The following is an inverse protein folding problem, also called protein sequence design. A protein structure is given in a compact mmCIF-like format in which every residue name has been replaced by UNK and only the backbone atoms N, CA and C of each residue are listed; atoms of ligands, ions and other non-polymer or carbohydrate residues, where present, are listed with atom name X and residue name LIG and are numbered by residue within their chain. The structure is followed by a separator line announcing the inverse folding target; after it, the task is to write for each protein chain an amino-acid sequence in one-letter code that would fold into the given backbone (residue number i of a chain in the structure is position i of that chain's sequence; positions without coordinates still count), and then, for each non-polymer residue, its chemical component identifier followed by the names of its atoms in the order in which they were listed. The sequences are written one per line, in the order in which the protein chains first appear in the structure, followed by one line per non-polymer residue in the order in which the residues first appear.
data_IF_420818441718
#
_entry.id   IF_420818441718
#
_cell.length_a   1.000
_cell.length_b   1.000
_cell.length_c   1.000
_cell.angle_alpha   90.00
_cell.angle_beta   90.00
_cell.angle_gamma   90.00
#
_symmetry.space_group_name_H-M   'P 1'
#
loop_
_entity.id
_entity.type
_entity.pdbx_description
1 polymer ?
#
# COMPACT_ATOMS: atom_id res chain seq x y z
N UNK A 1 34.55 4.98 -2.78
CA UNK A 1 34.23 4.29 -1.33
C UNK A 1 33.33 5.79 -0.92
N UNK A 2 34.23 6.83 -0.92
CA UNK A 2 32.86 7.85 -0.51
C UNK A 2 31.54 8.01 -1.02
N UNK A 3 31.30 7.66 -2.75
CA UNK A 3 29.84 7.61 -3.03
C UNK A 3 29.16 6.81 -3.19
N UNK A 4 29.43 5.71 -2.52
CA UNK A 4 28.75 4.54 -2.32
C UNK A 4 27.94 4.27 -0.70
N UNK A 5 29.11 4.95 0.06
CA UNK A 5 28.28 4.93 1.61
C UNK A 5 27.17 6.38 1.41
N UNK A 6 27.16 6.95 0.89
CA UNK A 6 26.15 8.23 0.44
C UNK A 6 24.96 7.49 0.07
N UNK A 7 24.62 6.98 -0.74
CA UNK A 7 23.52 6.16 -1.75
C UNK A 7 22.92 4.97 -0.93
N UNK A 8 23.57 4.59 -0.08
CA UNK A 8 22.87 3.39 1.06
C UNK A 8 22.05 4.34 2.36
N UNK A 9 22.78 5.67 2.62
CA UNK A 9 22.05 6.35 3.40
C UNK A 9 21.19 7.42 3.22
N UNK A 10 21.07 8.05 1.79
CA UNK A 10 19.99 8.44 1.10
C UNK A 10 18.95 7.47 0.81
N UNK A 11 18.72 6.63 0.75
CA UNK A 11 17.36 5.26 0.50
C UNK A 11 16.60 5.48 1.71
N UNK A 12 17.58 5.23 2.37
CA UNK A 12 17.27 5.05 3.90
C UNK A 12 16.61 6.35 4.51
N UNK A 13 17.17 6.96 3.90
CA UNK A 13 17.10 8.59 4.72
C UNK A 13 15.17 8.73 4.29
N UNK A 14 15.10 8.76 2.61
CA UNK A 14 14.07 8.86 2.15
C UNK A 14 13.07 8.14 2.42
N UNK A 15 13.08 6.77 2.60
CA UNK A 15 11.84 6.03 3.47
C UNK A 15 11.19 6.42 4.50
N UNK A 16 12.07 6.91 5.38
CA UNK A 16 11.93 7.44 6.75
C UNK A 16 11.32 9.17 6.24
N UNK A 17 11.72 9.72 5.55
CA UNK A 17 11.00 10.72 5.06
C UNK A 17 9.53 10.51 4.81
N UNK A 18 9.55 9.70 3.61
CA UNK A 18 8.34 9.68 3.10
C UNK A 18 7.30 9.17 4.13
N UNK A 19 7.33 8.29 4.92
CA UNK A 19 7.14 7.67 6.11
C UNK A 19 6.18 8.98 7.04
N UNK A 20 7.20 9.34 7.51
CA UNK A 20 7.18 10.70 8.34
C UNK A 20 6.19 11.43 7.61
N UNK A 21 5.90 11.72 6.42
CA UNK A 21 5.19 12.51 6.00
C UNK A 21 3.90 11.88 5.92
N UNK A 22 3.90 10.78 5.47
CA UNK A 22 2.36 10.47 5.44
C UNK A 22 1.91 10.12 6.65
N UNK A 23 2.62 10.23 7.67
CA UNK A 23 1.98 10.35 9.12
C UNK A 23 1.24 11.37 9.40
N UNK A 24 2.05 12.86 9.19
CA UNK A 24 1.95 14.36 9.20
C UNK A 24 0.50 14.53 8.46
N UNK A 25 0.85 14.21 7.16
CA UNK A 25 -0.44 14.16 6.12
C UNK A 25 -2.05 13.62 6.70
N UNK A 26 -1.58 12.48 7.27
CA UNK A 26 -2.67 12.03 7.68
C UNK A 26 -3.30 12.23 8.77
N UNK A 27 -2.13 13.12 9.73
CA UNK A 27 -2.68 13.45 10.85
C UNK A 27 -3.16 14.91 10.75
N UNK A 28 -3.17 15.52 9.19
CA UNK A 28 -3.64 17.09 9.03
C UNK A 28 -4.87 16.70 8.54
N UNK A 29 -4.80 15.92 7.60
CA UNK A 29 -6.27 15.41 6.90
C UNK A 29 -7.39 15.04 7.89
N UNK A 30 -7.00 14.20 8.99
CA UNK A 30 -8.03 14.50 10.21
C UNK A 30 -8.66 14.73 10.78
N UNK A 31 -7.98 16.14 11.02
CA UNK A 31 -8.29 17.28 11.51
C UNK A 31 -8.89 18.55 10.73
N UNK A 32 -8.82 18.42 9.46
CA UNK A 32 -9.58 18.49 7.62
C UNK A 32 -10.78 18.30 7.97
N UNK A 33 -10.70 16.95 8.14
CA UNK A 33 -11.94 16.14 7.78
C UNK A 33 -12.74 16.69 9.42
N UNK A 34 -12.20 16.63 10.14
CA UNK A 34 -13.12 16.79 11.99
C UNK A 34 -13.76 18.58 11.82
N UNK A 35 -12.70 19.06 11.26
CA UNK A 35 -13.66 20.47 10.83
C UNK A 35 -14.28 20.66 9.74
N UNK A 36 -14.26 20.11 8.54
CA UNK A 36 -15.02 20.33 7.14
C UNK A 36 -16.51 19.70 7.52
N UNK A 37 -16.57 18.47 8.23
CA UNK A 37 -17.77 18.05 8.78
C UNK A 37 -18.87 18.42 8.95
N UNK A 38 -18.35 19.58 10.47
CA UNK A 38 -19.82 20.24 11.42
C UNK A 38 -19.72 21.52 10.29
N UNK A 39 -18.98 22.07 9.40
CA UNK A 39 -19.17 23.09 8.35
C UNK A 39 -19.86 23.20 7.40
N UNK A 40 -20.03 21.87 6.52
CA UNK A 40 -20.67 21.20 5.49
C UNK A 40 -22.04 20.74 6.04
N UNK A 41 -22.47 19.92 6.64
CA UNK A 41 -23.64 19.56 7.46
C UNK A 41 -25.07 20.07 6.80
N UNK A 42 -24.72 21.42 6.86
CA UNK A 42 -25.68 22.40 7.23
C UNK A 42 -26.27 22.68 5.30
N UNK A 43 -25.17 22.01 4.10
CA UNK A 43 -25.32 22.09 3.24
C UNK A 43 -26.08 20.77 2.49
N UNK A 44 -25.70 19.73 3.05
CA UNK A 44 -26.44 18.15 2.64
C UNK A 44 -28.04 18.38 3.33
N UNK A 45 -28.18 18.98 4.63
CA UNK A 45 -29.48 19.26 5.13
C UNK A 45 -30.37 19.85 4.09
N UNK A 46 -29.50 20.93 3.51
CA UNK A 46 -30.39 21.61 2.63
C UNK A 46 -31.27 20.76 0.90
N UNK A 47 -29.77 20.44 0.51
CA UNK A 47 -29.75 19.20 -0.53
C UNK A 47 -30.77 18.06 -0.34
N UNK A 48 -31.27 18.13 0.61
CA UNK A 48 -32.49 16.96 1.15
C UNK A 48 -31.48 15.49 1.06
N UNK A 49 -29.87 15.47 1.52
CA UNK A 49 -29.73 14.51 2.15
C UNK A 49 -29.38 14.62 3.19
N UNK A 50 -30.37 13.50 3.77
CA UNK A 50 -30.51 13.52 5.37
C UNK A 50 -31.37 12.38 5.86
N UNK A 51 -31.91 11.97 6.75
CA UNK A 51 -32.11 11.17 7.48
C UNK A 51 -32.74 11.31 9.14
N UNK A 52 -33.34 10.15 9.32
CA UNK A 52 -33.37 10.19 11.32
C UNK A 52 -33.01 8.69 11.79
N UNK A 53 -32.41 9.48 13.07
CA UNK A 53 -31.83 8.25 13.89
C UNK A 53 -32.91 7.17 14.50
N UNK A 54 -33.10 6.24 13.48
CA UNK A 54 -34.32 5.05 13.70
C UNK A 54 -34.21 4.46 15.19
N UNK A 55 -32.95 4.68 15.68
CA UNK A 55 -32.70 3.91 17.26
C UNK A 55 -33.21 4.96 18.34
N UNK A 56 -33.25 6.17 18.56
CA UNK A 56 -33.79 7.38 19.30
C UNK A 56 -35.12 7.46 19.91
N UNK A 57 -35.40 7.68 20.44
CA UNK A 57 -37.21 8.00 20.25
C UNK A 57 -37.59 9.34 20.13
N UNK A 58 -36.92 10.27 20.13
CA UNK A 58 -36.54 11.85 19.46
C UNK A 58 -36.78 11.91 17.91
N UNK A 59 -36.64 10.46 17.72
CA UNK A 59 -35.85 10.27 15.92
C UNK A 59 -36.42 11.50 15.04
N UNK A 60 -37.56 11.84 15.30
CA UNK A 60 -38.46 12.13 14.28
C UNK A 60 -38.11 14.06 14.23
N UNK A 61 -37.67 14.40 15.36
CA UNK A 61 -37.72 16.22 15.76
C UNK A 61 -36.26 16.36 15.34
N UNK A 62 -35.24 15.68 14.69
CA UNK A 62 -33.80 16.08 14.56
C UNK A 62 -33.64 15.79 12.88
N UNK A 63 -33.00 16.10 12.00
CA UNK A 63 -32.19 16.04 10.91
C UNK A 63 -30.93 15.76 10.96
N UNK A 64 -30.76 14.34 10.68
CA UNK A 64 -29.33 14.30 10.57
C UNK A 64 -28.73 14.03 9.17
N UNK A 65 -27.47 15.12 8.75
CA UNK A 65 -26.84 15.04 7.77
C UNK A 65 -26.39 13.46 6.90
N UNK A 66 -27.19 13.06 5.72
CA UNK A 66 -26.19 11.73 5.36
C UNK A 66 -25.29 12.18 4.12
N UNK A 67 -24.94 10.68 4.29
CA UNK A 67 -23.51 10.76 2.88
C UNK A 67 -22.36 11.73 2.90
N UNK A 68 -22.05 11.92 4.69
CA UNK A 68 -20.67 12.86 4.95
C UNK A 68 -19.67 11.96 4.54
N UNK A 69 -19.41 10.45 3.83
CA UNK A 69 -18.60 10.23 4.21
C UNK A 69 -17.93 10.95 2.94
N UNK A 70 -18.37 10.92 1.77
CA UNK A 70 -18.30 12.24 0.72
C UNK A 70 -16.51 12.79 0.92
N UNK A 71 -17.23 13.82 2.12
CA UNK A 71 -15.94 14.88 2.57
C UNK A 71 -14.95 14.36 3.01
N UNK A 72 -15.04 12.98 3.94
CA UNK A 72 -13.75 12.44 4.11
C UNK A 72 -12.61 11.56 2.93
N UNK A 73 -13.56 11.30 1.85
CA UNK A 73 -13.13 10.55 0.71
C UNK A 73 -12.25 11.64 0.04
N UNK A 74 -13.15 12.37 -0.42
CA UNK A 74 -12.39 13.54 -0.98
C UNK A 74 -11.42 14.19 -0.33
N UNK A 75 -11.33 14.34 0.71
CA UNK A 75 -10.03 14.97 1.76
C UNK A 75 -8.88 13.74 1.38
N UNK A 76 -9.18 12.67 1.76
CA UNK A 76 -8.55 11.52 1.85
C UNK A 76 -7.20 11.22 -0.17
N UNK A 77 -8.62 11.54 -1.11
CA UNK A 77 -7.92 11.32 -2.23
C UNK A 77 -7.26 12.46 -2.57
N UNK A 78 -7.15 14.02 -2.25
CA UNK A 78 -6.47 15.15 -2.69
C UNK A 78 -5.35 14.93 -1.86
N UNK A 79 -5.35 14.19 -0.58
CA UNK A 79 -4.21 14.09 -0.20
C UNK A 79 -2.93 12.75 0.00
N UNK A 80 -4.21 11.63 -0.87
CA UNK A 80 -3.30 10.89 -1.31
C UNK A 80 -2.19 11.38 -2.78
N UNK A 81 -3.10 12.36 -3.74
CA UNK A 81 -2.49 12.83 -4.86
C UNK A 81 -1.06 13.37 -4.74
N UNK A 82 -1.09 14.29 -3.32
CA UNK A 82 -0.08 14.77 -2.96
C UNK A 82 1.12 13.40 -2.32
N UNK A 83 0.85 12.98 -1.47
CA UNK A 83 1.33 11.26 -1.16
C UNK A 83 2.18 11.15 -2.82
N UNK A 84 1.72 10.55 -3.90
CA UNK A 84 2.29 10.53 -4.53
C UNK A 84 3.28 11.14 -5.22
N UNK A 85 3.06 12.43 -5.22
CA UNK A 85 3.84 13.48 -5.47
C UNK A 85 5.27 13.40 -4.84
N UNK A 86 4.88 12.92 -3.66
CA UNK A 86 5.81 13.19 -2.34
C UNK A 86 7.03 11.39 -3.19
N UNK A 87 6.24 10.83 -2.82
CA UNK A 87 6.95 9.12 -3.08
C UNK A 87 7.90 9.52 -4.60
N UNK A 88 7.82 10.10 -5.52
CA UNK A 88 8.04 9.78 -6.83
C UNK A 88 8.81 11.32 -6.86
N UNK A 89 9.04 12.13 -6.16
CA UNK A 89 9.87 13.30 -6.12
C UNK A 89 10.95 13.22 -6.73
N UNK A 90 12.02 12.34 -5.58
CA UNK A 90 13.61 11.85 -6.21
C UNK A 90 13.27 11.43 -8.01
N UNK A 91 12.49 10.76 -8.06
CA UNK A 91 12.27 10.15 -9.38
C UNK A 91 11.74 11.35 -10.91
N UNK A 92 11.53 12.77 -9.92
CA UNK A 92 11.07 13.84 -11.11
C UNK A 92 12.45 14.34 -12.10
N UNK A 93 13.76 14.16 -11.36
CA UNK A 93 14.97 14.75 -11.98
C UNK A 93 15.26 14.17 -13.80
N UNK A 94 15.77 14.86 -13.84
CA UNK A 94 15.83 14.57 -15.78
C UNK A 94 17.17 13.14 -16.05
N UNK A 95 17.87 12.80 -14.92
CA UNK A 95 18.61 11.82 -15.29
C UNK A 95 18.30 10.73 -14.53
N UNK A 96 16.89 10.45 -14.14
CA UNK A 96 16.93 9.23 -13.00
C UNK A 96 15.52 8.61 -14.28
N UNK A 97 15.84 7.32 -14.04
CA UNK A 97 15.15 6.37 -14.97
C UNK A 97 13.66 6.54 -13.91
N UNK A 98 12.32 6.86 -14.40
CA UNK A 98 11.08 6.65 -14.02
C UNK A 98 10.38 5.75 -13.68
N UNK A 99 10.02 5.11 -12.47
CA UNK A 99 9.41 4.03 -11.74
C UNK A 99 7.64 3.94 -12.89
N UNK A 100 7.30 3.58 -14.10
CA UNK A 100 6.35 3.77 -14.35
C UNK A 100 5.52 2.42 -14.06
N UNK A 101 5.44 1.44 -13.51
CA UNK A 101 5.06 0.41 -13.03
C UNK A 101 4.37 0.50 -12.08
N UNK A 102 5.32 1.06 -10.92
CA UNK A 102 4.81 0.91 -9.90
C UNK A 102 3.57 2.70 -9.46
N UNK A 103 4.38 3.65 -10.52
CA UNK A 103 3.30 5.06 -10.46
C UNK A 103 2.36 4.54 -11.00
N UNK A 104 2.08 3.46 -11.91
CA UNK A 104 0.57 3.24 -12.93
C UNK A 104 -0.15 2.55 -11.76
N UNK A 105 0.61 1.84 -10.63
CA UNK A 105 -0.42 1.11 -9.52
C UNK A 105 -0.78 1.89 -8.82
N UNK A 106 -0.29 3.15 -8.57
CA UNK A 106 -1.02 3.82 -7.17
C UNK A 106 -1.74 4.73 -8.07
N UNK A 107 -1.59 4.88 -9.62
CA UNK A 107 -2.96 5.61 -10.13
C UNK A 107 -4.09 4.95 -10.30
N UNK A 108 -3.99 3.69 -10.63
CA UNK A 108 -5.26 2.86 -10.77
C UNK A 108 -5.50 2.00 -9.28
N UNK A 109 -5.41 2.31 -8.53
CA UNK A 109 -5.76 2.10 -7.17
C UNK A 109 -6.39 3.63 -6.32
N UNK A 110 -5.90 4.76 -7.05
CA UNK A 110 -6.32 5.70 -6.60
C UNK A 110 -7.98 6.11 -7.59
N UNK A 111 -7.80 5.52 -8.78
CA UNK A 111 -8.73 5.90 -9.71
C UNK A 111 -9.98 4.93 -9.46
N UNK A 112 -9.65 3.39 -8.68
CA UNK A 112 -10.49 2.59 -8.45
C UNK A 112 -11.57 3.00 -7.22
N UNK A 113 -10.42 3.73 -5.98
CA UNK A 113 -10.99 4.20 -4.79
C UNK A 113 -12.07 5.84 -5.87
N UNK A 114 -11.67 6.57 -5.91
CA UNK A 114 -12.46 7.16 -6.79
C UNK A 114 -13.51 6.83 -7.37
N UNK A 115 -13.75 6.31 -8.34
CA UNK A 115 -14.68 5.85 -9.09
C UNK A 115 -15.89 5.22 -7.95
N UNK A 116 -15.52 4.05 -6.88
CA UNK A 116 -16.23 3.83 -5.81
C UNK A 116 -16.96 4.74 -4.73
N UNK A 117 -16.55 5.82 -4.84
CA UNK A 117 -16.68 7.03 -4.17
C UNK A 117 -17.78 7.53 -4.56
N UNK A 118 -17.62 7.94 -5.63
CA UNK A 118 -18.34 8.37 -6.77
C UNK A 118 -20.00 7.70 -7.01
N UNK A 119 -19.63 6.61 -7.03
CA UNK A 119 -20.64 5.60 -7.25
C UNK A 119 -21.49 5.54 -6.02
N UNK A 120 -20.39 5.30 -4.75
CA UNK A 120 -21.26 5.15 -3.44
C UNK A 120 -22.39 6.43 -3.21
N UNK A 121 -21.61 7.78 -3.27
CA UNK A 121 -22.58 8.99 -3.57
C UNK A 121 -23.59 8.94 -4.61
N UNK A 122 -23.81 8.59 -5.40
CA UNK A 122 -24.53 8.65 -6.66
C UNK A 122 -25.36 7.69 -5.96
N UNK A 123 -25.00 5.88 -5.56
CA UNK A 123 -26.55 5.49 -4.75
C UNK A 123 -26.87 6.15 -3.59
N UNK A 124 -26.30 6.93 -2.69
CA UNK A 124 -26.93 7.37 -1.86
C UNK A 124 -27.99 8.88 -2.09
N UNK A 125 -27.38 9.51 -3.23
CA UNK A 125 -28.26 10.80 -3.87
C UNK A 125 -29.43 9.91 -4.77
N UNK A 126 -29.54 8.73 -5.26
CA UNK A 126 -30.62 8.34 -6.30
C UNK A 126 -31.10 7.16 -6.03
N UNK A 127 -30.90 6.61 -4.86
CA UNK A 127 -31.56 4.87 -4.22
C UNK A 127 -31.78 4.11 -5.53
N UNK A 128 -30.37 3.94 -5.78
CA UNK A 128 -30.31 2.81 -6.79
C UNK A 128 -30.82 1.30 -6.78
N UNK A 129 -31.31 0.85 -7.51
CA UNK A 129 -31.88 -1.09 -7.30
C UNK A 129 -30.87 -1.67 -6.82
N UNK A 130 -30.91 -2.74 -6.12
CA UNK A 130 -30.03 -3.56 -5.75
C UNK A 130 -29.32 -4.39 -6.21
N UNK A 131 -29.65 -4.51 -7.61
CA UNK A 131 -28.73 -5.50 -8.73
C UNK A 131 -27.85 -4.68 -9.09
N UNK A 132 -28.08 -3.41 -9.40
CA UNK A 132 -27.20 -2.75 -9.88
C UNK A 132 -25.88 -2.14 -8.60
N UNK A 133 -26.26 -2.11 -7.33
CA UNK A 133 -25.46 -2.23 -6.33
C UNK A 133 -24.81 -3.28 -6.40
N UNK A 134 -24.68 -4.34 -6.37
CA UNK A 134 -23.46 -5.41 -6.74
C UNK A 134 -22.74 -4.86 -7.95
N UNK A 135 -23.35 -4.15 -8.87
CA UNK A 135 -22.08 -4.50 -9.93
C UNK A 135 -21.21 -3.49 -10.07
N UNK A 136 -21.44 -1.86 -8.97
CA UNK A 136 -20.68 -0.87 -9.02
C UNK A 136 -19.35 -1.41 -8.73
N UNK A 137 -19.07 -2.12 -7.60
CA UNK A 137 -17.57 -2.55 -6.96
C UNK A 137 -16.96 -3.48 -7.61
N UNK A 138 -17.56 -4.10 -8.72
CA UNK A 138 -17.36 -4.85 -10.34
C UNK A 138 -16.15 -3.48 -11.15
N UNK A 139 -17.39 -2.70 -11.26
CA UNK A 139 -16.82 -1.53 -12.67
C UNK A 139 -15.55 -0.80 -11.68
N UNK A 140 -16.01 -0.57 -10.78
CA UNK A 140 -15.02 0.41 -10.39
C UNK A 140 -13.63 -0.22 -9.72
N UNK A 141 -13.68 -1.70 -9.58
CA UNK A 141 -12.21 -2.34 -9.35
C UNK A 141 -11.60 -2.50 -10.62
N UNK A 142 -12.30 -2.64 -11.95
CA UNK A 142 -11.31 -2.56 -12.99
C UNK A 142 -10.08 -2.30 -12.74
N UNK A 143 -9.65 -0.98 -13.22
CA UNK A 143 -8.80 -0.44 -13.21
C UNK A 143 -7.44 -1.09 -12.65
N UNK A 144 -7.69 -1.54 -11.00
CA UNK A 144 -7.11 -1.43 -10.29
C UNK A 144 -6.56 -3.30 -11.03
N UNK A 145 -7.64 -4.01 -11.57
CA UNK A 145 -7.72 -5.55 -11.75
C UNK A 145 -6.69 -5.15 -13.22
N UNK A 146 -6.78 -4.28 -13.94
CA UNK A 146 -6.29 -4.37 -15.24
C UNK A 146 -4.51 -4.14 -15.39
N UNK A 147 -4.20 -3.08 -14.23
CA UNK A 147 -3.22 -2.96 -14.13
C UNK A 147 -2.27 -3.76 -13.48
N UNK A 148 -3.09 -4.60 -12.36
CA UNK A 148 -2.32 -6.69 -11.95
C UNK A 148 -2.20 -7.21 -13.05
N UNK A 149 -2.78 -7.39 -13.75
CA UNK A 149 -2.71 -7.99 -14.89
C UNK A 149 -1.75 -7.47 -15.50
N UNK A 150 -1.48 -6.22 -16.17
CA UNK A 150 -0.57 -5.85 -17.04
C UNK A 150 1.04 -5.59 -16.46
N UNK A 151 1.09 -5.67 -15.24
CA UNK A 151 2.29 -5.83 -14.67
C UNK A 151 2.40 -7.32 -14.14
N UNK A 152 2.12 -8.03 -14.23
CA UNK A 152 2.38 -9.67 -12.92
C UNK A 152 1.45 -10.53 -13.81
N UNK A 153 1.11 -10.45 -14.83
CA UNK A 153 0.36 -11.46 -15.85
C UNK A 153 -0.04 -12.64 -15.06
N UNK A 154 -0.76 -12.37 -14.02
CA UNK A 154 -1.73 -13.04 -13.06
C UNK A 154 -3.43 -12.45 -12.41
N UNK A 155 -4.62 -13.20 -12.74
CA UNK A 155 -5.50 -12.78 -12.46
C UNK A 155 -5.91 -13.57 -11.27
N UNK A 156 -5.31 -14.80 -10.92
CA UNK A 156 -5.15 -15.30 -10.09
C UNK A 156 -5.23 -14.79 -8.33
N UNK A 157 -5.66 -14.73 -7.92
CA UNK A 157 -5.64 -14.30 -6.48
C UNK A 157 -6.29 -15.24 -5.25
N UNK A 158 -5.24 -15.51 -4.78
CA UNK A 158 -5.21 -16.53 -4.18
C UNK A 158 -5.88 -16.78 -2.83
N UNK A 159 -7.04 -17.23 -2.30
CA UNK A 159 -7.93 -17.06 -1.35
C UNK A 159 -7.13 -17.95 -0.08
N UNK A 160 -7.43 -17.64 0.76
CA UNK A 160 -6.92 -18.31 2.11
C UNK A 160 -7.60 -19.81 1.91
N UNK A 161 -6.70 -20.57 2.58
CA UNK A 161 -6.92 -21.88 2.63
C UNK A 161 -8.40 -22.29 3.39
N UNK A 162 -9.04 -22.05 4.38
CA UNK A 162 -9.86 -22.58 4.86
C UNK A 162 -11.20 -21.66 4.36
N UNK A 163 -11.11 -20.37 3.19
CA UNK A 163 -12.04 -20.11 2.68
C UNK A 163 -12.45 -20.58 1.35
N UNK A 164 -11.36 -21.38 0.36
CA UNK A 164 -11.68 -21.80 -0.55
C UNK A 164 -12.33 -23.26 -0.74
N UNK A 165 -12.85 -23.90 -0.07
CA UNK A 165 -14.33 -25.08 0.53
C UNK A 165 -15.03 -24.30 0.04
N UNK A 166 -15.48 -23.31 0.81
CA UNK A 166 -16.88 -22.61 0.80
C UNK A 166 -17.29 -21.85 -0.19
N UNK A 167 -16.33 -21.45 -0.75
CA UNK A 167 -16.49 -20.06 -1.69
C UNK A 167 -16.12 -20.79 -3.24
N UNK A 168 -15.25 -20.98 -3.05
CA UNK A 168 -14.54 -21.89 -4.33
C UNK A 168 -13.40 -20.71 -5.25
N UNK A 169 -13.25 -20.64 -6.48
CA UNK A 169 -11.91 -20.22 -6.96
C UNK A 169 -12.13 -18.88 -7.56
N UNK A 170 -13.39 -18.29 -7.55
CA UNK A 170 -13.76 -17.01 -8.64
C UNK A 170 -14.59 -15.74 -7.49
N UNK A 171 -13.97 -15.37 -6.57
CA UNK A 171 -14.78 -14.33 -5.65
C UNK A 171 -14.39 -12.99 -6.20
N UNK A 172 -15.22 -12.01 -6.08
CA UNK A 172 -15.03 -10.47 -6.34
C UNK A 172 -15.08 -9.98 -4.94
N UNK A 173 -13.47 -10.03 -4.62
CA UNK A 173 -13.40 -9.12 -2.92
C UNK A 173 -14.10 -7.85 -2.83
N UNK A 174 -13.70 -6.89 -3.70
CA UNK A 174 -14.17 -5.62 -3.98
C UNK A 174 -15.94 -5.55 -3.49
N UNK A 175 -16.68 -6.51 -4.40
CA UNK A 175 -17.73 -6.95 -4.27
C UNK A 175 -18.36 -6.83 -2.58
N UNK A 176 -17.23 -8.09 -1.98
CA UNK A 176 -17.86 -8.53 -0.85
C UNK A 176 -17.45 -7.60 0.22
N UNK A 177 -16.09 -6.64 0.00
CA UNK A 177 -16.04 -5.89 1.12
C UNK A 177 -16.76 -5.03 1.17
N UNK A 178 -17.54 -4.14 0.27
CA UNK A 178 -18.12 -2.62 0.08
C UNK A 178 -19.64 -3.17 1.09
N UNK A 179 -20.17 -4.29 0.57
CA UNK A 179 -21.18 -4.63 0.48
C UNK A 179 -21.76 -5.71 2.26
N UNK A 180 -20.62 -6.27 2.43
CA UNK A 180 -20.49 -6.45 3.81
C UNK A 180 -20.77 -5.64 4.90
N UNK A 181 -19.65 -4.11 4.67
CA UNK A 181 -19.57 -3.42 5.95
C UNK A 181 -21.13 -2.55 5.54
N UNK A 182 -21.28 -2.37 4.49
CA UNK A 182 -23.26 -1.80 4.47
C UNK A 182 -24.33 -2.32 4.75
N UNK A 183 -23.88 -4.11 4.90
CA UNK A 183 -24.96 -4.81 5.59
C UNK A 183 -25.13 -4.90 6.60
N UNK A 184 -23.40 -4.80 7.64
CA UNK A 184 -23.30 -4.59 8.83
C UNK A 184 -23.74 -3.04 9.63
N UNK A 185 -24.66 -2.51 9.33
CA UNK A 185 -24.58 -1.23 9.77
C UNK A 185 -25.92 -0.77 10.59
N UNK A 186 -26.33 0.47 10.80
CA UNK A 186 -27.29 0.70 11.27
C UNK A 186 -27.50 1.01 12.62
N UNK A 187 -26.39 0.85 13.24
CA UNK A 187 -26.15 1.51 14.79
C UNK A 187 -24.73 2.95 14.77
N UNK A 188 -25.12 4.01 15.44
CA UNK A 188 -24.38 5.04 15.47
C UNK A 188 -22.84 4.43 16.06
N UNK A 189 -22.00 4.56 14.78
CA UNK A 189 -20.72 4.41 14.50
C UNK A 189 -20.30 3.02 14.37
N UNK A 190 -20.92 2.15 13.99
CA UNK A 190 -20.67 0.90 13.98
C UNK A 190 -19.66 0.76 12.40
N UNK A 191 -20.66 1.51 11.43
CA UNK A 191 -19.54 1.47 9.88
C UNK A 191 -17.85 2.35 9.91
N UNK A 192 -17.80 3.21 10.79
CA UNK A 192 -16.72 3.76 11.26
C UNK A 192 -15.66 3.19 12.02
N UNK A 193 -16.40 2.15 12.88
CA UNK A 193 -15.73 1.79 14.33
C UNK A 193 -14.75 0.03 13.69
N UNK A 194 -15.84 -0.65 12.88
CA UNK A 194 -15.54 -1.66 12.19
C UNK A 194 -14.17 -1.29 10.97
N UNK A 195 -14.21 -0.22 10.59
CA UNK A 195 -13.10 -0.08 9.41
C UNK A 195 -12.34 0.44 10.19
N UNK A 196 -12.17 1.07 11.22
CA UNK A 196 -11.27 1.60 11.99
C UNK A 196 -10.03 0.09 12.61
N UNK A 197 -10.98 -0.61 12.81
CA UNK A 197 -10.62 -1.82 13.50
C UNK A 197 -9.58 -2.73 12.26
N UNK A 198 -9.85 -2.80 11.48
CA UNK A 198 -9.80 -3.73 10.21
C UNK A 198 -8.56 -2.33 9.75
N UNK A 199 -8.22 -1.30 9.42
CA UNK A 199 -7.33 -0.08 9.55
C UNK A 199 -5.75 -0.54 10.04
N UNK A 200 -5.99 -0.27 10.97
CA UNK A 200 -5.45 -0.95 12.39
C UNK A 200 -5.25 -2.21 12.20
N UNK A 201 -5.74 -3.08 11.78
CA UNK A 201 -5.19 -4.54 11.70
C UNK A 201 -3.92 -4.66 10.30
N UNK A 202 -4.28 -3.76 9.40
CA UNK A 202 -3.95 -3.98 8.78
C UNK A 202 -2.37 -3.50 8.34
N UNK A 203 -2.36 -1.95 9.40
CA UNK A 203 -1.18 -1.11 9.64
C UNK A 203 -0.21 -2.05 10.52
N UNK A 204 -0.93 -2.78 11.44
CA UNK A 204 0.18 -3.49 12.25
C UNK A 204 0.83 -4.76 11.11
N UNK A 205 -0.55 -5.87 10.84
CA UNK A 205 0.02 -6.55 9.75
C UNK A 205 1.31 -6.44 8.88
N UNK A 206 1.32 -5.04 8.25
CA UNK A 206 1.96 -4.23 7.75
C UNK A 206 3.41 -4.00 8.56
N UNK A 207 3.27 -3.69 9.50
CA UNK A 207 4.59 -3.32 10.52
C UNK A 207 5.05 -4.54 10.63
N UNK A 208 4.33 -5.54 11.19
CA UNK A 208 4.91 -7.06 11.27
C UNK A 208 6.19 -7.26 10.44
N UNK A 209 5.05 -7.52 8.66
CA UNK A 209 5.91 -7.72 7.93
C UNK A 209 7.00 -6.90 7.34
N UNK A 210 7.24 -5.77 7.72
CA UNK A 210 8.85 -4.61 7.40
C UNK A 210 9.84 -5.52 8.39
N UNK A 211 9.09 -5.74 10.18
CA UNK A 211 10.18 -6.36 10.19
C UNK A 211 10.58 -7.86 10.04
N UNK A 212 9.99 -8.91 10.10
CA UNK A 212 10.58 -10.04 9.17
C UNK A 212 11.14 -10.26 8.00
N UNK A 213 10.58 -9.48 7.26
CA UNK A 213 11.77 -9.37 6.11
C UNK A 213 13.03 -8.62 6.03
N UNK A 214 13.18 -7.63 7.31
CA UNK A 214 14.25 -7.26 7.77
C UNK A 214 15.03 -8.43 8.42
N UNK A 215 14.48 -9.35 9.38
CA UNK A 215 14.63 -9.90 9.98
C UNK A 215 15.67 -11.30 9.26
N UNK A 216 14.59 -11.58 8.51
CA UNK A 216 14.74 -12.98 7.22
C UNK A 216 16.03 -12.58 6.66
N UNK A 217 15.84 -11.71 5.98
CA UNK A 217 17.43 -10.48 5.47
C UNK A 217 18.86 -10.67 5.64
N UNK A 218 18.62 -10.16 7.13
CA UNK A 218 19.68 -10.28 7.88
C UNK A 218 20.17 -11.88 8.39
N UNK A 219 19.47 -12.49 8.57
CA UNK A 219 19.90 -14.19 9.10
C UNK A 219 20.28 -14.70 7.63
N UNK A 220 20.02 -14.78 6.13
CA UNK A 220 20.31 -14.86 4.69
C UNK A 220 21.96 -14.48 4.51
N UNK A 221 21.88 -13.48 4.97
CA UNK A 221 23.55 -12.66 4.99
C UNK A 221 24.45 -13.48 5.89
N UNK A 222 23.65 -13.70 7.18
CA UNK A 222 24.67 -14.03 8.40
C UNK A 222 25.42 -15.70 7.63
N UNK A 223 24.15 -16.59 7.07
CA UNK A 223 24.47 -17.98 7.00
C UNK A 223 25.19 -17.63 5.74
N UNK A 224 25.01 -16.94 4.71
CA UNK A 224 25.80 -17.06 3.39
C UNK A 224 27.04 -16.06 3.95
N UNK A 225 27.39 -15.42 4.53
CA UNK A 225 28.60 -14.87 5.46
C UNK A 225 29.94 -16.08 6.19
N UNK A 226 29.00 -16.80 7.02
CA UNK A 226 29.51 -17.73 7.64
C UNK A 226 30.05 -19.63 6.97
N UNK A 227 29.04 -19.54 5.68
CA UNK A 227 29.80 -20.64 4.51
C UNK A 227 30.82 -19.92 3.62
N UNK A 228 31.06 -18.77 3.27
CA UNK A 228 32.17 -18.11 2.40
C UNK A 228 33.10 -18.04 3.43
N UNK A 229 33.68 -17.92 4.66
CA UNK A 229 34.29 -17.69 5.22
C UNK A 229 34.64 -19.10 5.97
N UNK A 230 33.49 -19.93 5.88
CA UNK A 230 33.64 -21.68 6.05
C UNK A 230 34.63 -22.23 4.97
N UNK A 231 34.18 -22.06 3.84
CA UNK A 231 35.13 -22.15 2.38
C UNK A 231 36.50 -21.80 2.64
N UNK A 232 36.66 -20.49 2.85
CA UNK A 232 37.77 -20.19 2.98
C UNK A 232 38.93 -20.59 4.03
N UNK A 233 38.61 -21.09 5.08
CA UNK A 233 39.11 -21.85 5.57
C UNK A 233 39.53 -23.34 6.11
N UNK A 234 39.06 -23.96 5.40
CA UNK A 234 39.12 -25.09 4.49
C UNK A 234 40.33 -25.24 3.11
N UNK A 235 40.35 -24.41 2.68
CA UNK A 235 41.47 -24.39 1.22
C UNK A 235 43.04 -23.13 1.69
N UNK A 236 43.67 -24.05 2.52
CA UNK A 236 45.11 -23.58 2.78
C UNK A 236 45.70 -22.46 2.23
N UNK A 237 45.90 -22.48 0.78
CA UNK A 237 45.73 -22.11 -0.19
C UNK A 237 45.65 -20.27 -0.44
N UNK A 238 44.46 -20.08 0.08
CA UNK A 238 43.90 -18.75 -0.42
C UNK A 238 43.94 -17.60 1.16
N UNK A 239 44.08 -18.57 2.41
CA UNK A 239 44.58 -18.08 3.67
C UNK A 239 45.20 -17.15 3.77
N UNK A 240 46.37 -17.56 2.46
CA UNK A 240 47.93 -16.79 2.62
C UNK A 240 47.23 -15.43 1.87
N UNK A 241 46.36 -14.64 1.11
CA UNK A 241 46.29 -13.65 0.19
C UNK A 241 45.12 -12.86 0.49
N UNK A 242 44.26 -13.59 0.98
CA UNK A 242 42.81 -12.69 1.73
C UNK A 242 43.25 -12.00 2.55
N UNK A 243 43.14 -10.64 3.37
CA UNK A 243 43.86 -9.73 4.41
C UNK A 243 41.27 -9.89 4.69
N UNK A 244 41.86 -10.10 6.25
CA UNK A 244 40.11 -9.69 6.45
C UNK A 244 39.47 -8.40 6.39
N UNK A 245 40.16 -7.71 5.95
CA UNK A 245 39.09 -6.74 5.54
C UNK A 245 38.48 -6.29 4.27
N UNK A 246 39.13 -7.18 3.26
CA UNK A 246 38.90 -7.31 1.95
C UNK A 246 37.53 -8.84 1.82
N UNK A 247 37.47 -9.25 2.51
CA UNK A 247 36.25 -9.89 3.12
C UNK A 247 35.42 -9.49 3.30
N UNK A 248 34.85 -8.51 4.87
CA UNK A 248 33.99 -7.79 4.65
C UNK A 248 33.88 -6.59 3.18
N UNK A 249 34.73 -6.13 2.57
CA UNK A 249 34.29 -5.46 1.59
C UNK A 249 33.73 -6.40 0.48
N UNK A 250 33.84 -8.01 0.20
CA UNK A 250 33.43 -8.90 -0.28
C UNK A 250 31.72 -9.31 0.23
N UNK A 251 31.88 -9.35 1.35
CA UNK A 251 30.44 -9.51 1.91
C UNK A 251 29.56 -7.99 1.63
N UNK A 252 29.92 -7.19 1.82
CA UNK A 252 29.15 -5.46 1.14
C UNK A 252 28.65 -5.79 -0.22
N UNK A 253 30.07 -6.44 -1.04
CA UNK A 253 29.48 -6.74 -2.42
C UNK A 253 28.56 -7.15 -2.66
N UNK A 254 28.17 -8.43 -2.38
CA UNK A 254 27.31 -9.20 -2.20
C UNK A 254 26.24 -8.94 -1.93
N UNK A 255 26.38 -8.08 -0.51
CA UNK A 255 25.34 -7.37 0.06
C UNK A 255 24.11 -6.28 -1.42
N UNK A 256 25.34 -5.62 -1.90
CA UNK A 256 24.78 -4.71 -3.29
C UNK A 256 24.32 -6.08 -4.10
N UNK A 257 24.89 -7.08 -4.46
CA UNK A 257 24.44 -7.64 -5.50
C UNK A 257 22.83 -8.36 -5.21
N UNK A 258 22.89 -8.56 -4.42
CA UNK A 258 21.50 -9.35 -3.68
C UNK A 258 20.18 -8.07 -3.46
N UNK A 259 20.63 -6.96 -3.42
CA UNK A 259 19.48 -5.99 -3.78
C UNK A 259 19.10 -5.29 -5.11
N UNK A 260 20.18 -5.86 -5.66
CA UNK A 260 19.97 -5.27 -7.22
C UNK A 260 19.76 -6.58 -8.21
N UNK A 261 19.32 -7.63 -7.90
CA UNK A 261 19.18 -8.93 -8.28
C UNK A 261 17.77 -9.16 -7.78
N UNK A 262 17.09 -8.51 -6.84
CA UNK A 262 15.35 -8.45 -6.93
C UNK A 262 14.93 -7.23 -7.74
N UNK A 263 15.54 -6.51 -8.36
CA UNK A 263 15.24 -5.46 -9.57
C UNK A 263 14.96 -6.18 -11.01
N UNK A 264 15.28 -7.87 -11.05
CA UNK A 264 15.04 -8.70 -11.93
C UNK A 264 16.53 -8.48 -13.31
N UNK A 265 17.71 -8.33 -12.76
CA UNK A 265 18.49 -8.41 -13.76
C UNK A 265 18.88 -10.02 -13.67
N UNK A 266 19.06 -10.92 -14.61
CA UNK A 266 19.85 -12.14 -14.49
C UNK A 266 21.25 -11.90 -14.46
N UNK A 267 22.17 -13.25 -13.25
CA UNK A 267 23.29 -13.19 -13.32
C UNK A 267 24.07 -12.86 -13.82
N UNK A 268 23.72 -13.35 -15.22
CA UNK A 268 24.52 -13.72 -16.77
C UNK A 268 25.06 -11.97 -16.85
N UNK A 269 24.66 -10.75 -16.36
CA UNK A 269 25.33 -9.56 -17.09
C UNK A 269 25.89 -9.24 -15.59
N UNK A 270 26.13 -9.81 -14.53
CA UNK A 270 26.86 -9.28 -13.26
C UNK A 270 28.82 -9.50 -14.02
N UNK A 271 28.87 -10.37 -14.48
CA UNK A 271 30.75 -10.83 -14.73
C UNK A 271 30.73 -9.51 -15.52
N UNK A 272 30.12 -8.94 -16.14
CA UNK A 272 30.55 -8.01 -16.73
C UNK A 272 31.04 -6.66 -16.45
N UNK A 273 30.23 -6.23 -15.34
CA UNK A 273 30.49 -4.73 -14.44
C UNK A 273 31.12 -5.07 -13.41
N UNK A 274 31.85 -5.84 -12.66
CA UNK A 274 33.03 -5.93 -11.61
C UNK A 274 33.94 -6.98 -12.29
N UNK A 275 34.86 -5.76 -12.86
CA UNK A 275 36.83 -6.46 -13.02
C UNK A 275 37.23 -6.93 -11.99
N UNK A 276 37.71 -7.93 -12.30
CA UNK A 276 38.05 -9.13 -11.83
C UNK A 276 37.34 -9.86 -10.88
N UNK A 277 36.28 -10.46 -10.99
CA UNK A 277 35.50 -11.39 -10.61
C UNK A 277 35.85 -12.92 -10.83
N UNK A 278 37.18 -12.93 -11.52
CA UNK A 278 37.62 -14.35 -11.90
C UNK A 278 38.45 -15.20 -10.45
#
# INVERSE_FOLDING_TARGET
MKQIDTSVSTTDHFNRFTIACNILISIVGGLIVNRSIPILKDKFIRAQLWGYDLNKRNSREIKIAESQSVIAADIFLILMFIMIAIVFSEHLHPQSDFPHNKFIEYLAALLSICCMVLLGFADDVLDLRWSVKLLFPLIASLPLLLVYFANYHSITIILPKPVRPILGHRWNLAVFCTNAINILAGVNGLEVGQSIVIAISILIFNFIELQVNLISLQLDMKTSFNNINQCLNSDSHFQSKINFNQLELYCLTLRRLYIHLDDGLSFKHLIEHIPNLE
#
